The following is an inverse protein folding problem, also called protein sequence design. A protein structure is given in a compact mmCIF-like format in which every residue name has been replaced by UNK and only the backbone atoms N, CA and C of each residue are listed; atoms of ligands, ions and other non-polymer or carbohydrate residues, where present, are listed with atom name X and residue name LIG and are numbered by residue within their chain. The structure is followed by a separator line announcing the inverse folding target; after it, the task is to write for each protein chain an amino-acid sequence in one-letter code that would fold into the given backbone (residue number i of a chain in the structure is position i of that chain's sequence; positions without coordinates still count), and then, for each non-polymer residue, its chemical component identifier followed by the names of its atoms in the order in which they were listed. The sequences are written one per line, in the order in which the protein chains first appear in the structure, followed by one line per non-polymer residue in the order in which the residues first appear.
data_IF_371436644432
#
_entry.id   IF_371436644432
#
_cell.length_a   1.000
_cell.length_b   1.000
_cell.length_c   1.000
_cell.angle_alpha   90.00
_cell.angle_beta   90.00
_cell.angle_gamma   90.00
#
_symmetry.space_group_name_H-M   'P 1'
#
loop_
_entity.id
_entity.type
_entity.pdbx_description
1 polymer ?
#
# COMPACT_ATOMS: atom_id res chain seq x y z
N UNK A 1 -2.95 -22.36 -17.99
CA UNK A 1 -2.98 -20.29 -17.53
C UNK A 1 -2.07 -21.24 -16.29
N UNK A 2 -1.24 -20.26 -16.06
CA UNK A 2 0.16 -19.57 -14.99
C UNK A 2 -1.10 -19.28 -13.86
N UNK A 3 -0.60 -19.87 -12.84
CA UNK A 3 -1.62 -19.51 -11.47
C UNK A 3 -1.07 -18.12 -11.07
N UNK A 4 -0.97 -17.19 -11.18
CA UNK A 4 -0.38 -15.80 -10.71
C UNK A 4 -1.72 -14.46 -10.81
N UNK A 5 -1.19 -13.97 -9.75
CA UNK A 5 -1.76 -12.63 -9.58
C UNK A 5 -2.12 -11.40 -10.58
N UNK A 6 -2.77 -11.31 -11.53
CA UNK A 6 -2.93 -10.55 -12.19
C UNK A 6 -2.95 -9.05 -12.64
N UNK A 7 -3.12 -9.11 -11.08
CA UNK A 7 -3.21 -7.35 -10.63
C UNK A 7 -4.59 -6.69 -10.81
N UNK A 8 -5.43 -6.76 -11.26
CA UNK A 8 -7.07 -6.87 -10.92
C UNK A 8 -7.77 -6.75 -9.88
N UNK A 9 -7.52 -5.35 -9.84
CA UNK A 9 -7.76 -4.54 -8.58
C UNK A 9 -8.92 -3.63 -8.99
N UNK A 10 -10.37 -3.10 -8.23
CA UNK A 10 -11.28 -2.09 -8.45
C UNK A 10 -10.67 -0.91 -8.20
N UNK A 11 -9.87 -0.86 -7.76
CA UNK A 11 -9.05 0.86 -7.95
C UNK A 11 -8.59 0.94 -9.07
N UNK A 12 -7.75 0.01 -9.65
CA UNK A 12 -7.29 0.06 -10.98
C UNK A 12 -8.12 -0.04 -12.20
N UNK A 13 -9.11 -1.02 -12.27
CA UNK A 13 -10.19 -1.13 -13.41
C UNK A 13 -10.67 0.29 -13.81
N UNK A 14 -11.16 0.98 -12.14
CA UNK A 14 -11.90 2.28 -12.52
C UNK A 14 -11.16 3.45 -12.87
N UNK A 15 -9.77 3.32 -12.04
CA UNK A 15 -8.73 4.43 -12.86
C UNK A 15 -8.81 4.14 -14.45
N UNK A 16 -8.21 3.17 -14.53
CA UNK A 16 -8.08 2.71 -16.22
C UNK A 16 -8.90 3.20 -17.00
N UNK A 17 -10.26 3.23 -16.55
CA UNK A 17 -11.71 3.47 -17.43
C UNK A 17 -11.70 5.20 -17.53
N UNK A 18 -11.43 5.61 -16.02
CA UNK A 18 -11.86 7.10 -15.76
C UNK A 18 -10.42 7.81 -16.73
N UNK A 19 -9.13 7.34 -16.76
CA UNK A 19 -8.06 7.65 -17.40
C UNK A 19 -8.18 7.73 -18.61
N UNK A 20 -9.45 6.21 -19.04
CA UNK A 20 -9.15 6.46 -20.69
C UNK A 20 -9.91 7.20 -21.74
N UNK A 21 -11.51 7.71 -20.50
CA UNK A 21 -12.16 8.53 -21.28
C UNK A 21 -11.48 10.02 -21.36
N UNK A 22 -10.41 10.56 -19.59
CA UNK A 22 -9.79 11.82 -19.71
C UNK A 22 -9.06 11.91 -21.29
N UNK A 23 -8.02 11.18 -21.01
CA UNK A 23 -7.46 11.00 -22.46
C UNK A 23 -7.73 11.29 -23.94
N UNK A 24 -8.79 10.93 -23.80
CA UNK A 24 -9.58 10.73 -25.13
C UNK A 24 -10.35 12.16 -25.57
N UNK A 25 -10.83 12.63 -24.11
CA UNK A 25 -11.45 13.81 -24.13
C UNK A 25 -10.40 14.79 -24.87
N UNK A 26 -8.77 14.56 -23.77
CA UNK A 26 -7.71 15.47 -24.08
C UNK A 26 -7.28 15.69 -25.47
N UNK A 27 -7.06 14.13 -25.92
CA UNK A 27 -6.99 14.36 -27.21
C UNK A 27 -7.49 14.59 -28.18
N UNK A 28 -8.93 14.62 -28.31
CA UNK A 28 -10.36 15.67 -29.26
C UNK A 28 -9.84 16.79 -28.80
N UNK A 29 -9.34 17.75 -27.77
CA UNK A 29 -9.51 18.71 -27.37
C UNK A 29 -8.14 19.37 -28.53
N UNK A 30 -6.82 18.35 -28.65
CA UNK A 30 -5.49 18.78 -29.32
C UNK A 30 -6.08 18.83 -30.73
N UNK A 31 -6.82 17.99 -31.14
CA UNK A 31 -6.94 17.49 -32.24
C UNK A 31 -7.89 18.90 -32.82
N UNK A 32 -8.78 19.04 -32.20
CA UNK A 32 -9.59 20.43 -32.57
C UNK A 32 -8.99 22.09 -32.36
N UNK A 33 -7.38 21.84 -31.46
CA UNK A 33 -7.50 23.27 -30.70
C UNK A 33 -8.42 23.77 -29.53
N UNK A 34 -9.20 23.13 -29.09
CA UNK A 34 -9.87 23.66 -28.07
C UNK A 34 -9.60 23.69 -26.91
N UNK A 35 -8.91 24.49 -26.24
CA UNK A 35 -8.56 24.57 -24.67
C UNK A 35 -9.63 24.64 -24.00
N UNK A 36 -10.85 24.74 -24.13
CA UNK A 36 -11.96 23.82 -23.15
C UNK A 36 -11.84 21.89 -22.99
N UNK A 37 -11.94 21.45 -24.13
CA UNK A 37 -11.52 20.46 -23.95
C UNK A 37 -10.52 19.89 -23.33
N UNK A 38 -9.30 20.51 -23.54
CA UNK A 38 -7.96 20.09 -22.85
C UNK A 38 -8.16 20.48 -21.29
N UNK A 39 -8.78 21.17 -21.02
CA UNK A 39 -8.84 21.76 -19.44
C UNK A 39 -9.76 20.63 -19.28
N UNK A 40 -11.00 20.26 -19.91
CA UNK A 40 -11.57 19.12 -19.12
C UNK A 40 -11.33 17.62 -18.93
N UNK A 41 -10.44 17.54 -20.06
CA UNK A 41 -9.29 16.28 -20.20
C UNK A 41 -8.65 16.24 -19.27
N UNK A 42 -7.96 16.72 -19.12
CA UNK A 42 -6.88 17.63 -17.97
C UNK A 42 -7.51 16.77 -16.44
N UNK A 43 -8.41 17.53 -15.89
CA UNK A 43 -9.67 17.58 -15.06
C UNK A 43 -10.32 16.18 -15.08
N UNK A 44 -10.45 15.64 -15.75
CA UNK A 44 -10.71 13.87 -15.40
C UNK A 44 -9.70 12.89 -15.26
N UNK A 45 -8.53 13.47 -15.82
CA UNK A 45 -7.07 12.73 -15.32
C UNK A 45 -6.99 12.88 -13.83
N UNK A 46 -7.12 14.02 -13.33
CA UNK A 46 -6.89 14.34 -12.01
C UNK A 46 -8.00 13.68 -11.06
N UNK A 47 -9.16 13.89 -11.43
CA UNK A 47 -10.09 12.94 -10.74
C UNK A 47 -9.82 11.67 -10.89
N UNK A 48 -9.64 10.62 -12.15
CA UNK A 48 -9.01 9.35 -12.05
C UNK A 48 -8.24 8.82 -11.00
N UNK A 49 -6.87 10.10 -10.97
CA UNK A 49 -6.14 9.70 -9.47
C UNK A 49 -6.51 10.10 -8.59
N UNK A 50 -7.11 11.24 -8.36
CA UNK A 50 -7.66 11.32 -6.83
C UNK A 50 -9.06 9.70 -6.24
N UNK A 51 -9.71 9.13 -7.62
CA UNK A 51 -10.64 8.45 -7.40
C UNK A 51 -10.02 7.30 -6.80
N UNK A 52 -9.34 6.59 -7.93
CA UNK A 52 -8.13 5.52 -7.84
C UNK A 52 -6.91 5.62 -6.33
N UNK A 53 -6.58 6.86 -5.99
CA UNK A 53 -6.24 6.65 -4.99
C UNK A 53 -7.22 6.52 -3.43
N UNK A 54 -7.95 7.02 -3.72
CA UNK A 54 -9.26 6.97 -2.59
C UNK A 54 -10.21 5.37 -2.18
N UNK A 55 -10.14 4.98 -3.67
CA UNK A 55 -10.40 3.63 -3.78
C UNK A 55 -9.12 2.37 -3.08
N UNK A 56 -8.22 3.19 -3.47
CA UNK A 56 -7.09 2.73 -3.05
C UNK A 56 -6.81 2.18 -1.72
N UNK A 57 -6.97 3.61 -0.89
CA UNK A 57 -7.06 3.62 0.69
C UNK A 57 -8.15 3.27 1.10
N UNK A 58 -9.27 2.87 0.68
CA UNK A 58 -10.40 2.34 1.33
C UNK A 58 -10.03 0.83 1.74
N UNK A 59 -9.23 0.46 0.44
CA UNK A 59 -8.54 -1.09 0.62
C UNK A 59 -9.57 -2.14 -0.31
N UNK A 60 -10.29 -0.90 -1.85
CA UNK A 60 -10.46 -1.65 -3.07
C UNK A 60 -8.85 -2.02 -3.96
N UNK A 61 -7.71 -1.39 -3.43
CA UNK A 61 -6.38 -1.24 -4.20
C UNK A 61 -5.97 -2.24 -3.46
N UNK A 62 -4.95 -2.90 -3.93
CA UNK A 62 -4.18 -4.27 -3.30
C UNK A 62 -2.27 -3.92 -3.50
N UNK A 63 -1.82 -4.28 -2.29
CA UNK A 63 -0.45 -3.70 -2.38
C UNK A 63 0.42 -4.53 -3.45
N UNK A 64 1.41 -3.93 -3.72
CA UNK A 64 2.09 -4.50 -5.17
C UNK A 64 2.84 -5.62 -3.88
N UNK A 65 3.12 -6.69 -4.81
CA UNK A 65 3.80 -8.09 -4.78
C UNK A 65 3.30 -9.54 -4.56
N UNK A 66 3.64 -10.00 -4.03
CA UNK A 66 2.79 -11.58 -3.70
C UNK A 66 2.04 -11.42 -3.11
N UNK A 67 0.45 -11.69 -3.21
CA UNK A 67 -0.52 -12.07 -2.50
C UNK A 67 -1.19 -13.34 -2.39
N UNK A 68 -1.55 -14.37 -1.22
CA UNK A 68 -2.61 -15.41 -0.88
C UNK A 68 -3.44 -15.34 -1.82
N UNK A 69 -3.68 -16.77 -2.48
CA UNK A 69 -4.69 -16.56 -3.16
C UNK A 69 -5.88 -16.17 -2.90
N UNK A 70 -6.52 -16.35 -2.00
CA UNK A 70 -7.71 -15.35 -1.46
C UNK A 70 -7.78 -14.62 -1.14
N UNK A 71 -6.91 -13.51 -1.54
CA UNK A 71 -7.08 -11.99 -1.83
C UNK A 71 -7.18 -11.78 -3.49
N UNK A 72 -6.91 -12.69 -4.38
CA UNK A 72 -6.75 -12.32 -5.44
C UNK A 72 -8.11 -11.77 -6.65
N UNK A 73 -9.45 -12.43 -5.69
CA UNK A 73 -10.34 -12.07 -6.38
C UNK A 73 -10.35 -10.51 -6.08
N UNK A 74 -10.89 -10.02 -7.35
CA UNK A 74 -10.91 -8.08 -6.75
C UNK A 74 -11.90 -7.82 -6.08
N UNK A 75 -12.92 -8.20 -5.98
CA UNK A 75 -14.23 -8.26 -5.17
C UNK A 75 -13.64 -8.48 -3.31
N UNK A 76 -12.85 -8.90 -3.21
CA UNK A 76 -12.15 -8.90 -1.57
C UNK A 76 -11.08 -7.43 -1.25
N UNK A 77 -11.54 -7.24 -0.29
CA UNK A 77 -11.86 -5.42 -0.16
C UNK A 77 -10.23 -6.39 0.75
N UNK A 78 -8.77 -5.40 1.17
CA UNK A 78 -7.89 -5.39 1.99
C UNK A 78 -8.09 -4.55 3.12
N UNK A 79 -8.01 -5.34 4.42
CA UNK A 79 -8.41 -4.35 5.99
C UNK A 79 -6.80 -3.97 6.14
N UNK A 80 -5.99 -4.32 5.84
CA UNK A 80 -4.61 -3.95 6.27
C UNK A 80 -4.36 -2.51 5.68
N UNK A 81 -5.03 -1.83 4.88
CA UNK A 81 -4.57 -0.52 4.37
C UNK A 81 -4.89 0.09 5.61
N UNK A 82 -5.33 0.20 6.53
CA UNK A 82 -5.19 0.99 7.74
C UNK A 82 -4.00 1.46 8.29
N UNK A 83 -3.20 0.36 8.35
CA UNK A 83 -2.07 0.25 8.73
C UNK A 83 -1.03 0.89 7.89
N UNK A 84 -0.94 0.69 6.08
CA UNK A 84 -0.35 1.37 5.40
C UNK A 84 0.62 0.10 4.49
N UNK A 85 0.64 0.08 3.28
CA UNK A 85 2.23 -0.92 3.05
C UNK A 85 2.91 -0.18 2.97
N UNK A 86 4.16 -1.23 3.63
CA UNK A 86 5.44 -0.29 3.63
C UNK A 86 5.99 0.52 2.20
N UNK A 87 6.10 -0.43 1.25
CA UNK A 87 6.19 0.32 0.07
C UNK A 87 5.28 0.99 -1.26
N UNK A 88 4.36 0.97 -0.67
CA UNK A 88 3.07 2.32 -1.02
C UNK A 88 3.11 3.68 -0.86
N UNK A 89 3.86 4.53 -2.05
CA UNK A 89 3.68 5.48 -2.03
C UNK A 89 1.98 6.21 -1.76
N UNK A 90 1.25 5.44 -2.54
CA UNK A 90 -0.41 5.69 -2.02
C UNK A 90 -0.40 5.98 -0.09
N UNK A 91 -0.32 5.23 0.31
CA UNK A 91 -0.90 5.06 1.66
C UNK A 91 0.42 5.50 2.44
N UNK A 92 1.64 6.45 1.87
CA UNK A 92 2.53 6.83 2.52
C UNK A 92 2.43 8.47 2.38
N UNK A 93 2.13 8.99 1.32
CA UNK A 93 1.10 10.65 0.76
C UNK A 93 -0.27 10.36 2.01
N UNK A 94 -0.71 9.06 2.49
CA UNK A 94 -2.02 9.70 3.37
C UNK A 94 -1.66 9.53 4.88
N UNK A 95 0.09 9.65 5.01
CA UNK A 95 0.80 9.71 6.40
C UNK A 95 0.77 8.01 6.98
N UNK A 96 0.29 6.82 6.15
CA UNK A 96 0.19 5.22 6.56
C UNK A 96 1.45 4.91 6.39
N UNK A 97 1.91 3.86 7.51
CA UNK A 97 2.66 3.01 6.91
C UNK A 97 4.27 3.43 7.45
N UNK A 98 3.95 4.65 8.72
CA UNK A 98 5.19 5.31 9.17
C UNK A 98 5.38 4.35 10.95
N UNK A 99 4.12 3.76 11.33
CA UNK A 99 4.19 3.66 12.75
C UNK A 99 5.17 2.34 13.40
N UNK A 100 5.24 1.73 12.33
CA UNK A 100 6.24 -0.08 12.91
C UNK A 100 7.55 0.67 12.58
N UNK A 101 8.00 1.30 12.36
CA UNK A 101 9.77 1.60 12.09
C UNK A 101 9.86 2.66 13.69
N UNK A 102 9.12 3.15 13.98
CA UNK A 102 9.37 4.09 15.51
C UNK A 102 8.61 3.41 17.24
N UNK A 103 8.10 1.94 16.71
CA UNK A 103 7.80 1.22 17.66
C UNK A 103 8.94 0.27 18.03
N UNK A 104 9.38 -0.40 17.18
CA UNK A 104 10.28 -1.19 17.51
C UNK A 104 12.03 -0.57 17.76
N UNK A 105 11.86 1.25 17.43
CA UNK A 105 12.95 1.88 18.45
C UNK A 105 13.08 1.57 19.44
N UNK A 106 11.52 1.30 20.39
CA UNK A 106 11.51 2.38 21.50
C UNK A 106 11.39 0.94 22.55
N UNK A 107 11.41 -0.38 21.59
CA UNK A 107 11.23 -1.51 22.30
C UNK A 107 12.96 -2.12 22.68
N UNK A 108 13.96 -1.99 22.29
CA UNK A 108 15.03 -2.16 21.74
C UNK A 108 15.83 -2.07 22.41
N UNK A 109 15.75 -2.09 24.10
CA UNK A 109 16.72 -2.46 24.92
C UNK A 109 16.71 -3.32 26.62
N UNK A 110 16.56 -4.57 26.00
CA UNK A 110 16.85 -5.23 27.46
C UNK A 110 17.80 -4.86 27.96
N UNK A 111 17.77 -4.26 29.29
CA UNK A 111 19.00 -4.15 30.30
C UNK A 111 19.51 -6.05 30.97
N UNK A 112 20.59 -6.25 29.91
CA UNK A 112 20.89 -7.64 30.20
C UNK A 112 21.71 -7.53 32.01
N UNK A 113 20.68 -7.71 32.51
CA UNK A 113 20.88 -7.84 34.43
C UNK A 113 21.81 -9.31 34.60
N UNK A 114 22.74 -9.38 35.48
CA UNK A 114 23.77 -10.35 35.61
C UNK A 114 23.31 -11.48 36.59
N UNK A 115 23.71 -12.71 35.96
CA UNK A 115 23.87 -13.75 36.68
C UNK A 115 24.50 -13.62 37.83
N UNK A 116 23.92 -14.43 39.05
CA UNK A 116 24.60 -14.53 40.06
C UNK A 116 25.53 -15.53 40.40
N UNK A 117 26.65 -15.35 40.88
CA UNK A 117 27.78 -16.19 41.14
C UNK A 117 27.47 -17.28 41.80
N UNK A 118 27.38 -18.25 41.19
CA UNK A 118 27.02 -19.89 42.15
C UNK A 118 28.54 -19.92 43.07
N UNK A 119 28.65 -20.16 44.65
CA UNK A 119 29.24 -20.11 45.31
C UNK A 119 29.35 -21.99 45.79
N UNK A 120 30.72 -22.46 45.05
CA UNK A 120 31.19 -24.00 44.90
C UNK A 120 31.45 -24.12 46.25
N UNK A 121 30.51 -24.72 47.39
CA UNK A 121 30.94 -25.71 48.67
C UNK A 121 31.52 -27.11 48.42
N UNK A 122 32.79 -27.27 48.40
CA UNK A 122 33.51 -28.36 48.62
C UNK A 122 33.18 -29.49 49.18
N UNK A 123 33.19 -31.14 49.16
CA UNK A 123 33.05 -31.81 49.73
C UNK A 123 33.93 -32.89 49.87
N UNK A 124 35.07 -32.97 50.37
CA UNK A 124 35.54 -33.92 49.92
C UNK A 124 36.14 -34.72 51.48
N UNK A 125 35.50 -35.94 51.26
CA UNK A 125 35.48 -37.38 52.08
C UNK A 125 35.02 -37.31 53.20
N UNK A 126 35.05 -38.66 53.79
CA UNK A 126 35.13 -39.90 54.09
C UNK A 126 34.22 -40.77 54.08
#
# INVERSE_FOLDING_TARGET
MSQYDEGHTVAGWTGTGIATVGSAVLGAGICVVSAPLMVGGLGILVASLLVTWALHLSGWGKPSGPRPRGQWPMGVRDLTVRDGHADCWGCRLAGRGRRSADVVAVVGEPAVAGEPAVAEAGSLGR
#
